data_IF_512027417996
#
_entry.id   IF_512027417996
#
_cell.length_a   1.000
_cell.length_b   1.000
_cell.length_c   1.000
_cell.angle_alpha   90.00
_cell.angle_beta   90.00
_cell.angle_gamma   90.00
#
_symmetry.space_group_name_H-M   'P 1'
#
loop_
_entity.id
_entity.type
_entity.pdbx_description
1 polymer ?
#
# COMPACT_ATOMS: atom_id res chain seq x y z
N UNK A 1 -5.98 6.56 -0.49
CA UNK A 1 -5.82 5.24 0.06
C UNK A 1 -6.80 4.01 0.27
N UNK A 2 -8.51 4.80 -0.28
CA UNK A 2 -9.06 3.40 -0.28
C UNK A 2 -8.82 2.37 -1.65
N UNK A 3 -8.58 3.44 -2.89
CA UNK A 3 -8.18 1.94 -3.73
C UNK A 3 -7.12 1.47 -3.67
N UNK A 4 -6.06 1.79 -2.84
CA UNK A 4 -5.11 0.98 -2.29
C UNK A 4 -5.40 -0.17 -1.58
N UNK A 5 -6.13 0.14 -0.71
CA UNK A 5 -6.96 -1.24 0.22
C UNK A 5 -7.17 -2.25 -0.51
N UNK A 6 -8.23 -1.97 -1.47
CA UNK A 6 -8.82 -2.58 -2.60
C UNK A 6 -7.84 -3.54 -3.89
N UNK A 7 -6.96 -2.72 -3.52
CA UNK A 7 -5.84 -3.57 -4.94
C UNK A 7 -4.81 -4.53 -4.04
N UNK A 8 -4.93 -3.84 -2.75
CA UNK A 8 -4.02 -4.97 -1.43
C UNK A 8 -5.08 -6.27 -1.18
N UNK A 9 -6.14 -5.91 -1.16
CA UNK A 9 -6.86 -7.21 -0.61
C UNK A 9 -7.20 -8.40 -2.07
N UNK A 10 -7.06 -7.75 -2.99
CA UNK A 10 -7.25 -8.64 -4.25
C UNK A 10 -5.85 -9.24 -4.33
N UNK A 11 -5.01 -8.98 -3.24
CA UNK A 11 -3.39 -9.63 -3.21
C UNK A 11 -2.48 -9.01 -4.22
N UNK A 12 -3.01 -7.81 -5.03
CA UNK A 12 -1.73 -6.83 -5.79
C UNK A 12 -0.52 -6.89 -5.30
N UNK A 13 0.31 -6.55 -5.89
CA UNK A 13 2.11 -6.07 -5.20
C UNK A 13 1.92 -5.01 -5.14
N UNK A 14 3.00 -4.57 -3.55
CA UNK A 14 2.33 -2.99 -2.36
C UNK A 14 3.21 -2.25 -3.71
N UNK A 15 4.18 -2.49 -4.48
CA UNK A 15 4.90 -2.00 -5.70
C UNK A 15 4.22 -1.17 -7.07
N UNK A 16 3.15 -2.48 -7.49
CA UNK A 16 1.98 -2.11 -8.48
C UNK A 16 1.18 -1.46 -7.90
N UNK A 17 0.19 -1.39 -6.31
CA UNK A 17 -0.15 -0.64 -6.04
C UNK A 17 0.53 0.42 -5.34
N UNK A 18 1.22 1.02 -4.81
CA UNK A 18 1.91 2.59 -4.87
C UNK A 18 1.99 2.78 -6.19
N UNK A 19 2.86 2.49 -7.43
CA UNK A 19 2.47 3.26 -9.00
C UNK A 19 1.04 3.56 -8.79
N UNK A 20 0.07 2.84 -8.52
CA UNK A 20 -1.55 2.79 -9.79
C UNK A 20 -2.35 4.15 -8.57
N UNK A 21 -1.42 4.40 -7.50
CA UNK A 21 -2.53 5.46 -6.71
C UNK A 21 -1.34 6.44 -6.77
N UNK A 22 0.01 6.62 -7.06
CA UNK A 22 0.37 8.00 -7.99
C UNK A 22 1.65 8.05 -6.84
N UNK A 23 2.32 7.17 -5.88
CA UNK A 23 3.66 7.59 -5.86
C UNK A 23 4.74 6.91 -6.28
N UNK A 24 5.37 7.49 -6.22
CA UNK A 24 7.51 7.32 -7.11
C UNK A 24 7.43 5.98 -6.78
N UNK A 25 7.29 5.54 -5.48
CA UNK A 25 7.98 3.73 -5.26
C UNK A 25 7.49 3.66 -3.99
N UNK A 26 7.31 2.28 -4.08
CA UNK A 26 6.90 1.29 -3.25
C UNK A 26 7.15 2.16 -1.68
N UNK A 27 8.31 2.32 -1.14
CA UNK A 27 8.90 2.67 -0.23
C UNK A 27 8.09 4.01 0.20
N UNK A 28 7.16 5.25 -0.89
CA UNK A 28 7.25 6.23 -0.11
C UNK A 28 5.24 5.93 0.17
N UNK A 29 5.04 5.09 -0.40
CA UNK A 29 3.89 4.50 0.22
C UNK A 29 3.64 3.61 1.17
N UNK A 30 4.83 2.66 1.34
CA UNK A 30 4.49 2.07 2.29
C UNK A 30 4.88 2.83 3.84
N UNK A 31 5.45 4.36 3.96
CA UNK A 31 5.58 5.34 5.03
C UNK A 31 4.54 5.31 5.02
N UNK A 32 3.51 6.32 3.98
CA UNK A 32 2.65 6.96 3.91
C UNK A 32 1.34 5.91 4.72
N UNK A 33 1.24 4.64 4.44
CA UNK A 33 0.35 3.43 4.83
C UNK A 33 0.82 3.42 6.27
N UNK A 34 2.12 3.29 6.66
CA UNK A 34 2.55 2.83 8.17
C UNK A 34 1.61 3.97 8.99
N UNK A 35 1.88 5.49 8.43
CA UNK A 35 1.85 6.54 9.29
C UNK A 35 0.18 6.68 9.54
N UNK A 36 -0.23 5.87 8.87
CA UNK A 36 -1.93 6.00 8.51
C UNK A 36 -2.92 4.88 9.55
N UNK A 37 -1.84 3.72 9.37
CA UNK A 37 -2.42 2.60 9.53
C UNK A 37 -1.96 1.82 10.92
N UNK A 38 -0.58 2.69 11.17
CA UNK A 38 0.33 2.17 12.33
C UNK A 38 1.28 0.86 12.00
N UNK A 39 1.35 0.42 10.79
CA UNK A 39 1.69 -0.88 9.90
C UNK A 39 1.78 -0.92 8.73
N UNK A 40 2.72 -1.81 8.04
CA UNK A 40 3.08 -2.09 6.76
C UNK A 40 2.27 -2.79 6.27
N UNK A 41 1.36 -2.48 4.57
CA UNK A 41 0.52 -2.98 3.64
C UNK A 41 0.66 -5.01 3.98
N UNK A 42 1.80 -5.58 4.08
CA UNK A 42 1.97 -6.97 3.72
C UNK A 42 1.90 -7.28 5.04
N UNK A 43 1.95 -6.79 6.32
CA UNK A 43 1.62 -6.97 7.77
C UNK A 43 0.05 -6.76 7.93
N UNK A 44 -0.27 -5.49 7.61
CA UNK A 44 -1.82 -5.61 7.65
C UNK A 44 -3.08 -6.69 6.59
N UNK A 45 -2.08 -7.44 5.75
CA UNK A 45 -2.71 -8.14 4.97
C UNK A 45 -2.35 -9.83 5.02
N UNK A 46 -1.67 -10.07 6.11
CA UNK A 46 -0.94 -11.19 6.20
C UNK A 46 -2.17 -11.91 7.08
#
# INVERSE_FOLDING_TARGET
MLAALELLAYGEAVTNVALDVGYESASSFVVAFRETFGTTPARFFK
#
